data_IF_590889823034
#
_entry.id   IF_590889823034
#
_cell.length_a   1.000
_cell.length_b   1.000
_cell.length_c   1.000
_cell.angle_alpha   90.00
_cell.angle_beta   90.00
_cell.angle_gamma   90.00
#
_symmetry.space_group_name_H-M   'P 1'
#
loop_
_entity.id
_entity.type
_entity.pdbx_description
1 polymer ?
#
# COMPACT_ATOMS: atom_id res chain seq x y z
N UNK A 1 31.97 26.42 -2.68
CA UNK A 1 32.94 25.22 -4.35
C UNK A 1 31.52 24.72 -4.51
N UNK A 2 31.23 24.08 -5.03
CA UNK A 2 30.47 22.93 -6.23
C UNK A 2 31.22 21.42 -5.89
N UNK A 3 30.24 20.36 -5.31
CA UNK A 3 31.15 19.16 -5.75
C UNK A 3 31.23 19.14 -7.53
N UNK A 4 31.88 18.18 -8.04
CA UNK A 4 32.36 18.39 -9.40
C UNK A 4 31.47 17.40 -9.89
N UNK A 5 31.92 17.48 -11.64
CA UNK A 5 30.62 16.76 -12.82
C UNK A 5 30.76 15.25 -12.13
N UNK A 6 32.10 14.81 -11.85
CA UNK A 6 32.68 13.75 -12.44
C UNK A 6 31.94 13.24 -10.54
N UNK A 7 32.03 13.46 -9.83
CA UNK A 7 31.89 12.77 -8.15
C UNK A 7 30.26 13.03 -8.39
N UNK A 8 29.38 13.86 -8.55
CA UNK A 8 27.96 13.26 -9.10
C UNK A 8 27.57 12.32 -9.74
N UNK A 9 28.84 11.89 -11.10
CA UNK A 9 28.31 10.89 -11.71
C UNK A 9 29.15 9.61 -11.27
N UNK A 10 29.75 9.63 -10.07
CA UNK A 10 30.05 8.77 -9.42
C UNK A 10 29.05 7.96 -8.54
N UNK A 11 28.21 8.95 -7.90
CA UNK A 11 27.07 8.87 -6.67
C UNK A 11 26.02 8.69 -7.28
N UNK A 12 25.61 9.17 -8.90
CA UNK A 12 24.48 8.94 -9.69
C UNK A 12 24.95 7.44 -9.72
N UNK A 13 25.91 6.87 -10.50
CA UNK A 13 25.94 5.52 -10.52
C UNK A 13 26.03 4.20 -9.18
N UNK A 14 26.32 5.02 -8.06
CA UNK A 14 26.09 4.12 -7.08
C UNK A 14 24.58 4.19 -6.69
N UNK A 15 23.88 5.09 -6.89
CA UNK A 15 22.37 5.12 -6.86
C UNK A 15 21.82 4.00 -7.35
N UNK A 16 22.23 4.22 -9.23
CA UNK A 16 21.66 3.04 -9.80
C UNK A 16 21.84 1.53 -9.90
N UNK A 17 22.71 1.30 -9.31
CA UNK A 17 22.90 -0.11 -8.52
C UNK A 17 22.67 -0.41 -6.70
N UNK A 18 21.49 0.78 -6.91
CA UNK A 18 20.95 0.68 -5.47
C UNK A 18 21.60 0.55 -4.12
N UNK A 19 22.71 0.96 -4.39
CA UNK A 19 23.51 1.15 -2.94
C UNK A 19 22.46 2.28 -1.76
N UNK A 20 22.30 1.86 -0.63
CA UNK A 20 21.96 2.47 0.13
C UNK A 20 22.03 3.90 0.46
N UNK A 21 21.80 5.11 0.59
CA UNK A 21 21.86 6.33 0.79
C UNK A 21 23.19 6.62 1.20
N UNK A 22 22.74 5.52 2.76
CA UNK A 22 23.36 5.69 4.13
C UNK A 22 24.91 5.20 3.84
N UNK A 23 24.99 4.08 3.02
CA UNK A 23 25.98 3.32 2.48
C UNK A 23 26.76 4.30 1.69
N UNK A 24 26.18 5.52 0.69
CA UNK A 24 27.27 6.17 -0.16
C UNK A 24 27.65 7.14 0.75
N UNK A 25 26.86 7.96 1.75
CA UNK A 25 27.29 8.73 2.45
C UNK A 25 28.62 8.23 3.71
N UNK A 26 28.77 7.26 4.13
CA UNK A 26 29.47 6.59 4.50
C UNK A 26 30.92 5.69 3.98
N UNK A 27 30.62 5.90 2.86
CA UNK A 27 32.24 5.56 2.08
C UNK A 27 32.82 6.83 1.22
N UNK A 28 32.29 7.99 1.29
CA UNK A 28 32.27 9.55 1.12
C UNK A 28 32.91 10.18 2.37
N UNK A 29 32.51 10.06 3.13
CA UNK A 29 33.18 10.43 4.74
C UNK A 29 34.67 9.43 4.68
N UNK A 30 34.35 8.20 4.95
CA UNK A 30 35.93 7.11 5.01
C UNK A 30 36.80 7.52 4.14
N UNK A 31 36.57 8.10 3.00
CA UNK A 31 37.46 8.41 1.82
C UNK A 31 38.31 9.69 1.86
N UNK A 32 37.48 10.01 3.34
CA UNK A 32 38.85 11.42 4.30
C UNK A 32 40.33 11.00 4.45
N UNK A 33 41.03 11.67 3.96
CA UNK A 33 42.75 11.40 4.33
C UNK A 33 42.90 12.78 5.51
N UNK A 34 42.92 13.62 5.07
CA UNK A 34 43.72 15.17 6.14
C UNK A 34 42.81 16.06 6.44
N UNK A 35 42.05 16.42 5.47
CA UNK A 35 41.52 17.65 5.47
C UNK A 35 40.17 17.48 4.43
N UNK A 36 38.70 17.72 5.06
CA UNK A 36 37.69 17.51 4.36
C UNK A 36 37.75 18.71 3.33
N UNK A 37 37.24 18.20 2.05
CA UNK A 37 36.86 18.30 1.05
C UNK A 37 35.69 18.52 0.68
N UNK A 38 34.95 19.19 -0.41
CA UNK A 38 33.45 19.70 -0.47
C UNK A 38 32.76 18.47 -0.44
N UNK A 39 32.81 17.64 -1.00
CA UNK A 39 32.60 15.97 -1.10
C UNK A 39 32.27 15.23 -0.23
N UNK A 40 32.90 15.61 1.11
CA UNK A 40 33.23 14.76 2.14
C UNK A 40 31.95 15.61 3.31
N UNK A 41 31.57 16.72 2.80
CA UNK A 41 30.49 17.47 3.50
C UNK A 41 28.63 17.66 2.33
N UNK A 42 28.44 16.46 1.64
CA UNK A 42 27.47 16.23 1.25
C UNK A 42 26.71 15.96 2.53
N UNK A 43 25.11 16.19 2.19
CA UNK A 43 24.03 15.77 3.02
C UNK A 43 23.19 14.61 2.01
N UNK A 44 22.25 13.83 2.78
CA UNK A 44 20.78 13.73 2.35
C UNK A 44 20.32 14.43 1.17
N UNK A 45 19.84 15.18 1.68
CA UNK A 45 19.67 16.52 0.17
C UNK A 45 20.53 16.52 -1.22
N UNK A 46 21.67 16.49 -1.12
CA UNK A 46 22.68 17.06 -2.33
C UNK A 46 22.74 15.31 -2.80
N UNK A 47 22.45 14.36 -2.21
CA UNK A 47 22.10 13.12 -2.84
C UNK A 47 20.47 13.03 -3.69
N UNK A 48 19.66 13.64 -3.38
CA UNK A 48 18.22 13.98 -3.39
C UNK A 48 18.76 14.51 -4.92
N UNK A 49 18.99 15.60 -5.03
CA UNK A 49 19.48 16.84 -5.60
C UNK A 49 19.99 15.99 -7.00
N UNK A 50 21.40 15.15 -6.70
CA UNK A 50 21.78 14.30 -7.54
C UNK A 50 21.26 13.28 -8.36
N UNK A 51 20.18 13.10 -7.83
CA UNK A 51 19.23 11.65 -8.01
C UNK A 51 17.97 12.49 -9.14
N UNK A 52 17.48 13.05 -8.87
CA UNK A 52 16.80 14.23 -9.63
C UNK A 52 17.35 14.77 -10.54
N UNK A 53 18.39 15.32 -10.69
CA UNK A 53 19.51 15.43 -11.75
C UNK A 53 19.79 14.61 -12.65
N UNK A 54 20.00 13.53 -12.23
CA UNK A 54 20.21 12.41 -12.85
C UNK A 54 18.72 11.22 -13.73
N UNK A 55 18.08 11.69 -13.37
CA UNK A 55 16.42 11.06 -13.47
C UNK A 55 16.71 10.01 -13.07
N UNK A 56 17.26 9.43 -11.60
CA UNK A 56 17.55 8.07 -11.47
C UNK A 56 16.36 7.82 -10.13
N UNK A 57 15.11 6.84 -11.11
CA UNK A 57 14.05 6.45 -10.90
C UNK A 57 14.24 6.12 -9.25
N UNK A 58 13.70 7.08 -7.73
CA UNK A 58 13.24 6.25 -6.72
C UNK A 58 12.41 4.54 -6.61
N UNK A 59 13.43 3.85 -6.47
CA UNK A 59 12.83 2.78 -5.65
C UNK A 59 11.29 2.81 -5.50
N UNK A 60 10.45 2.50 -6.81
CA UNK A 60 8.78 2.78 -5.99
C UNK A 60 7.98 3.57 -6.87
N UNK A 61 8.90 4.92 -7.46
CA UNK A 61 8.33 5.38 -8.42
C UNK A 61 8.87 4.82 -9.92
N UNK A 62 7.37 4.67 -11.05
CA UNK A 62 7.83 4.31 -11.97
C UNK A 62 6.72 5.50 -13.04
N UNK A 63 6.89 5.91 -12.47
CA UNK A 63 6.10 7.31 -13.18
C UNK A 63 6.10 8.48 -12.47
N UNK A 64 6.30 10.08 -12.96
CA UNK A 64 5.97 10.98 -12.69
C UNK A 64 5.16 11.32 -12.28
N UNK A 65 3.66 10.74 -13.07
CA UNK A 65 2.53 11.23 -12.89
C UNK A 65 2.16 9.54 -11.98
N UNK A 66 1.73 10.14 -10.65
CA UNK A 66 0.96 8.70 -9.66
C UNK A 66 0.28 7.97 -9.91
N UNK A 67 -0.67 8.55 -11.03
CA UNK A 67 -1.72 7.85 -11.22
C UNK A 67 -1.17 6.43 -12.10
N UNK A 68 -0.45 6.84 -12.95
CA UNK A 68 0.46 6.27 -14.15
C UNK A 68 1.46 5.35 -13.46
N UNK A 69 1.94 5.49 -11.99
CA UNK A 69 2.82 4.84 -11.75
C UNK A 69 2.45 3.90 -10.90
N UNK A 70 1.08 3.50 -10.40
CA UNK A 70 0.01 2.97 -9.37
C UNK A 70 0.07 1.63 -10.48
N UNK A 71 -0.63 2.47 -11.39
CA UNK A 71 -1.07 1.73 -12.46
C UNK A 71 0.02 0.35 -13.22
N UNK A 72 1.34 1.30 -13.65
CA UNK A 72 2.52 0.43 -14.06
C UNK A 72 2.98 -0.81 -13.09
N UNK A 73 2.73 -0.32 -11.50
CA UNK A 73 3.35 -1.17 -10.44
C UNK A 73 1.76 -2.50 -10.32
N UNK A 74 0.43 -2.11 -10.11
CA UNK A 74 -0.63 -3.34 -10.53
C UNK A 74 -0.43 -3.96 -11.43
N UNK A 75 -0.42 -3.72 -13.07
CA UNK A 75 -0.11 -4.10 -14.19
C UNK A 75 1.10 -5.14 -13.96
N UNK A 76 2.13 -4.85 -13.27
CA UNK A 76 3.10 -5.44 -12.65
C UNK A 76 3.38 -6.94 -11.89
N UNK A 77 2.24 -6.63 -11.03
CA UNK A 77 1.72 -7.67 -10.46
C UNK A 77 0.73 -8.86 -10.42
N UNK A 78 -0.73 -8.20 -11.05
CA UNK A 78 -1.83 -8.63 -11.35
C UNK A 78 -1.29 -10.49 -12.47
N UNK A 79 -0.16 -10.38 -12.99
CA UNK A 79 -0.09 -11.89 -13.97
C UNK A 79 0.99 -12.73 -13.06
N UNK A 80 1.09 -12.22 -12.16
CA UNK A 80 1.89 -13.54 -11.37
C UNK A 80 0.93 -14.08 -10.45
N UNK A 81 1.62 -15.35 -10.23
CA UNK A 81 0.91 -16.51 -9.63
C UNK A 81 0.62 -15.93 -8.29
N UNK A 82 1.62 -15.44 -7.66
CA UNK A 82 1.61 -15.02 -5.64
C UNK A 82 1.45 -13.22 -6.18
N UNK A 83 0.48 -13.29 -6.84
CA UNK A 83 -0.52 -11.74 -6.80
C UNK A 83 -0.69 -11.40 -5.76
N UNK A 84 -0.17 -10.18 -5.05
CA UNK A 84 -1.33 -9.76 -4.16
C UNK A 84 -2.34 -9.19 -4.21
N UNK A 85 -3.05 -8.44 -5.66
CA UNK A 85 -3.94 -7.49 -5.75
C UNK A 85 -4.66 -8.61 -6.16
N UNK A 86 -6.20 -8.65 -5.38
CA UNK A 86 -7.14 -8.92 -5.08
C UNK A 86 -8.01 -8.02 -6.29
N UNK A 87 -8.34 -7.21 -5.76
CA UNK A 87 -9.04 -6.37 -7.41
C UNK A 87 -8.59 -4.93 -7.64
N UNK A 88 -8.34 -4.17 -8.30
CA UNK A 88 -7.86 -2.76 -8.83
C UNK A 88 -8.96 -2.08 -9.67
N UNK A 89 -9.82 -1.33 -9.46
CA UNK A 89 -10.59 -0.37 -10.10
C UNK A 89 -9.87 0.82 -10.31
N UNK A 90 -8.97 1.34 -11.66
CA UNK A 90 -8.36 2.56 -11.38
C UNK A 90 -9.38 3.74 -12.11
N UNK A 91 -8.73 5.18 -11.80
CA UNK A 91 -9.84 6.55 -11.95
C UNK A 91 -9.42 6.46 -13.59
N UNK A 92 -10.67 6.81 -14.17
CA UNK A 92 -10.81 7.27 -15.41
C UNK A 92 -11.57 5.87 -16.03
N UNK A 93 -11.73 4.97 -15.32
CA UNK A 93 -12.20 3.52 -15.78
C UNK A 93 -13.75 3.71 -15.24
N UNK A 94 -14.60 3.73 -16.13
CA UNK A 94 -15.99 3.16 -16.07
C UNK A 94 -16.67 1.79 -16.40
N UNK A 95 -16.21 0.54 -15.39
CA UNK A 95 -17.24 0.06 -16.66
C UNK A 95 -18.26 -1.05 -14.95
N UNK A 96 -19.92 -0.44 -15.31
CA UNK A 96 -20.77 -1.44 -14.53
C UNK A 96 -21.30 -2.87 -14.29
N UNK A 97 -20.27 -3.55 -15.36
CA UNK A 97 -20.17 -4.75 -15.37
C UNK A 97 -19.05 -5.17 -13.94
N UNK A 98 -18.11 -5.02 -14.30
CA UNK A 98 -16.81 -5.49 -13.19
C UNK A 98 -17.12 -4.59 -11.83
N UNK A 99 -17.26 -2.82 -11.95
CA UNK A 99 -17.60 -2.49 -10.70
C UNK A 99 -19.10 -1.39 -10.89
N UNK A 100 -19.95 -2.91 -9.86
CA UNK A 100 -21.08 -1.92 -10.67
C UNK A 100 -21.52 -1.04 -9.22
N UNK A 101 -21.74 0.38 -9.93
CA UNK A 101 -21.87 1.38 -8.68
C UNK A 101 -20.67 2.16 -8.82
N UNK A 102 -19.89 1.71 -9.34
CA UNK A 102 -18.47 2.69 -8.72
C UNK A 102 -18.49 3.74 -10.37
N UNK A 103 -18.24 4.88 -10.21
CA UNK A 103 -17.62 6.16 -10.94
C UNK A 103 -16.74 5.85 -11.72
N UNK A 104 -16.19 6.78 -12.89
CA UNK A 104 -14.95 7.00 -13.14
C UNK A 104 -13.76 7.70 -12.11
N UNK A 105 -14.53 8.74 -11.45
CA UNK A 105 -13.17 8.98 -10.16
C UNK A 105 -12.50 8.33 -9.24
N UNK A 106 -13.73 6.91 -8.79
CA UNK A 106 -13.39 6.33 -8.37
C UNK A 106 -12.07 5.35 -7.66
N UNK A 107 -11.50 5.03 -7.26
CA UNK A 107 -10.38 4.63 -6.90
C UNK A 107 -10.93 3.09 -6.47
N UNK A 108 -10.68 1.46 -6.02
CA UNK A 108 -10.62 0.71 -5.35
C UNK A 108 -9.55 -0.12 -5.70
N UNK A 109 -8.61 -0.67 -4.71
CA UNK A 109 -7.34 -1.13 -5.08
C UNK A 109 -7.45 -2.35 -2.99
N UNK A 110 -7.34 -3.59 -3.77
CA UNK A 110 -7.64 -4.70 -2.69
C UNK A 110 -6.26 -5.34 -2.61
N UNK A 111 -5.49 -5.22 -1.51
CA UNK A 111 -4.33 -6.68 -1.52
C UNK A 111 -4.41 -7.34 -0.19
N UNK A 112 -4.32 -8.35 -0.86
CA UNK A 112 -4.10 -9.90 0.10
C UNK A 112 -2.47 -10.61 -0.15
N UNK A 113 -1.50 -10.76 -0.11
CA UNK A 113 -0.70 -11.60 -0.17
C UNK A 113 -0.83 -13.40 0.20
N UNK A 114 -0.41 -13.91 -0.16
CA UNK A 114 -0.83 -15.47 -0.05
C UNK A 114 -0.40 -15.73 1.63
N UNK A 115 -0.30 -15.27 2.30
CA UNK A 115 0.45 -15.41 4.07
C UNK A 115 -1.06 -14.95 4.84
N UNK A 116 -1.12 -13.32 3.73
CA UNK A 116 -2.33 -12.58 4.40
C UNK A 116 -3.61 -13.64 4.15
N UNK A 117 -4.16 -14.42 2.63
CA UNK A 117 -4.99 -15.03 2.91
C UNK A 117 -5.24 -16.09 3.68
N UNK A 118 -3.75 -17.11 3.90
CA UNK A 118 -3.78 -17.71 4.66
C UNK A 118 -4.39 -17.63 6.29
N UNK A 119 -3.87 -16.64 6.43
CA UNK A 119 -4.21 -15.84 8.30
C UNK A 119 -5.41 -15.91 8.32
N UNK A 120 -6.21 -14.91 7.18
CA UNK A 120 -7.82 -15.08 6.79
C UNK A 120 -8.71 -16.31 6.82
N UNK A 121 -8.02 -17.15 6.23
CA UNK A 121 -8.19 -18.71 6.28
C UNK A 121 -8.25 -19.33 7.78
N UNK A 122 -7.41 -19.70 8.37
CA UNK A 122 -7.43 -20.22 9.31
C UNK A 122 -7.71 -19.40 10.88
N UNK A 123 -7.91 -17.46 10.98
CA UNK A 123 -8.29 -16.74 11.88
C UNK A 123 -9.38 -16.39 11.66
N UNK A 124 -9.75 -16.23 10.35
CA UNK A 124 -11.63 -15.49 9.89
C UNK A 124 -12.44 -15.73 10.67
N UNK A 125 -12.53 -17.29 11.27
CA UNK A 125 -14.18 -17.66 11.94
C UNK A 125 -14.16 -17.07 13.36
N UNK A 126 -13.13 -16.57 14.15
CA UNK A 126 -13.06 -16.10 15.16
C UNK A 126 -13.49 -14.45 15.05
N UNK A 127 -12.76 -14.23 14.80
CA UNK A 127 -13.08 -12.21 15.49
C UNK A 127 -12.16 -11.49 13.84
N UNK A 128 -12.91 -10.60 13.19
CA UNK A 128 -12.33 -10.09 12.03
C UNK A 128 -12.43 -8.36 13.20
N UNK A 129 -11.35 -7.73 12.87
CA UNK A 129 -11.46 -6.45 13.21
C UNK A 129 -11.86 -5.61 11.59
N UNK A 130 -12.16 -4.25 11.64
CA UNK A 130 -12.17 -3.52 10.67
C UNK A 130 -11.45 -2.27 11.25
N UNK A 131 -10.18 -1.98 10.82
CA UNK A 131 -9.87 -0.76 11.44
C UNK A 131 -9.57 0.32 10.27
N UNK A 132 -10.23 1.39 10.76
CA UNK A 132 -10.14 2.60 9.87
C UNK A 132 -9.37 3.91 9.93
N UNK A 133 -8.46 4.01 8.78
CA UNK A 133 -7.27 5.43 8.65
C UNK A 133 -8.15 5.93 7.35
N UNK A 134 -8.53 7.15 8.11
CA UNK A 134 -9.33 8.01 7.61
C UNK A 134 -8.37 9.23 6.55
N UNK A 135 -7.79 9.29 5.52
CA UNK A 135 -7.48 10.14 4.70
C UNK A 135 -6.24 11.35 5.72
N UNK A 136 -4.96 10.62 5.42
CA UNK A 136 -3.59 10.99 6.13
C UNK A 136 -2.84 10.99 5.41
N UNK A 137 -3.58 10.87 3.79
CA UNK A 137 -2.29 11.00 2.73
C UNK A 137 -2.57 13.01 2.01
N UNK A 138 -1.55 13.06 1.19
CA UNK A 138 -2.12 14.27 0.45
C UNK A 138 -2.94 14.00 -0.45
N UNK A 139 -3.54 12.88 -1.25
CA UNK A 139 -4.47 12.30 -2.02
C UNK A 139 -6.09 11.75 -1.64
N UNK A 140 -5.90 12.06 0.20
CA UNK A 140 -7.16 12.11 0.75
C UNK A 140 -7.89 10.30 0.54
N UNK A 141 -6.65 9.65 0.14
CA UNK A 141 -7.43 8.29 -0.11
C UNK A 141 -7.53 7.63 1.10
N UNK A 142 -8.62 6.62 1.80
CA UNK A 142 -8.65 6.09 3.01
C UNK A 142 -8.69 5.16 3.04
N UNK A 143 -7.51 4.24 4.23
CA UNK A 143 -7.21 2.54 4.23
C UNK A 143 -8.08 1.91 5.59
N UNK A 144 -8.19 1.02 5.02
CA UNK A 144 -9.27 -0.13 6.00
C UNK A 144 -8.59 -1.12 6.58
N UNK A 145 -7.48 -1.40 6.83
CA UNK A 145 -7.03 -2.61 7.00
C UNK A 145 -7.95 -4.12 7.78
N UNK A 146 -8.06 -4.86 7.38
CA UNK A 146 -9.22 -6.25 7.75
C UNK A 146 -7.92 -6.65 8.83
N UNK A 147 -8.11 -6.69 10.13
CA UNK A 147 -7.55 -7.83 10.60
C UNK A 147 -8.33 -9.14 11.63
N UNK A 148 -7.53 -10.02 11.60
CA UNK A 148 -8.03 -11.40 12.37
C UNK A 148 -7.04 -11.34 13.57
N UNK A 149 -7.81 -12.29 14.34
CA UNK A 149 -6.70 -12.26 15.73
C UNK A 149 -6.37 -13.83 15.69
N UNK A 150 -5.04 -13.86 15.96
CA UNK A 150 -4.61 -15.32 16.41
C UNK A 150 -4.98 -15.85 17.67
N UNK A 151 -4.36 -16.82 17.84
CA UNK A 151 -4.73 -17.91 18.84
C UNK A 151 -4.27 -17.66 20.07
N UNK A 152 -3.16 -16.36 20.39
CA UNK A 152 -2.47 -15.41 21.49
C UNK A 152 -3.04 -14.10 21.38
N UNK A 153 -4.53 -13.85 20.45
CA UNK A 153 -5.19 -12.45 20.55
C UNK A 153 -4.17 -11.56 19.88
N UNK A 154 -3.47 -11.96 19.19
CA UNK A 154 -2.47 -10.91 18.52
C UNK A 154 -2.70 -10.68 17.04
N UNK A 155 -3.18 -9.12 17.08
CA UNK A 155 -3.90 -8.61 15.81
C UNK A 155 -2.78 -8.74 14.51
N UNK A 156 -3.24 -9.40 13.22
CA UNK A 156 -2.61 -9.77 12.36
C UNK A 156 -3.47 -8.96 11.07
N UNK A 157 -2.74 -7.93 10.02
CA UNK A 157 -3.61 -7.69 9.06
C UNK A 157 -3.51 -8.78 7.96
N UNK A 158 -4.76 -8.94 7.62
CA UNK A 158 -5.61 -10.03 6.69
C UNK A 158 -5.98 -9.59 5.29
N UNK A 159 -5.92 -8.52 5.18
CA UNK A 159 -6.05 -7.65 3.94
C UNK A 159 -5.92 -5.77 3.92
N UNK A 160 -6.15 -5.24 2.86
CA UNK A 160 -5.75 -4.04 2.81
C UNK A 160 -6.49 -3.60 1.45
N UNK A 161 -7.84 -2.36 2.07
CA UNK A 161 -8.49 -1.60 0.98
C UNK A 161 -8.20 -0.58 0.85
N UNK A 162 -7.47 0.22 -0.35
CA UNK A 162 -7.45 1.84 0.01
C UNK A 162 -8.27 2.12 -1.43
N UNK A 163 -9.07 3.32 -1.11
CA UNK A 163 -10.22 3.53 -1.82
C UNK A 163 -10.29 5.19 -1.70
N UNK A 164 -10.67 5.72 -2.47
CA UNK A 164 -11.25 7.34 -2.11
C UNK A 164 -12.64 7.55 -2.15
N UNK A 165 -13.11 6.16 -1.73
CA UNK A 165 -15.32 6.33 -1.22
C UNK A 165 -15.17 5.12 -0.84
N UNK A 166 -15.94 5.49 0.65
CA UNK A 166 -15.79 4.57 1.71
C UNK A 166 -17.42 3.76 2.26
N UNK A 167 -18.14 4.47 0.87
CA UNK A 167 -19.54 3.77 1.01
C UNK A 167 -20.36 2.09 0.83
N UNK A 168 -21.06 2.07 1.07
CA UNK A 168 -21.59 0.52 1.17
C UNK A 168 -21.53 -0.09 -0.08
N UNK A 169 -21.24 0.38 -1.01
CA UNK A 169 -21.00 0.02 -2.19
C UNK A 169 -19.88 -0.54 -2.75
N UNK A 170 -18.41 0.20 -2.76
CA UNK A 170 -17.14 0.67 -2.58
C UNK A 170 -16.68 -0.86 -1.77
N UNK A 171 -17.18 -0.96 -0.27
CA UNK A 171 -16.78 -1.94 0.46
C UNK A 171 -17.65 -3.25 0.39
N UNK A 172 -18.69 -3.25 -0.33
CA UNK A 172 -19.65 -4.38 -1.05
C UNK A 172 -18.84 -4.69 -2.09
N UNK A 173 -18.19 -4.07 -2.61
CA UNK A 173 -17.03 -4.35 -4.03
C UNK A 173 -15.76 -5.30 -3.14
N UNK A 174 -15.56 -4.11 -2.71
CA UNK A 174 -13.62 -5.09 -1.92
C UNK A 174 -14.13 -5.98 -1.31
N UNK A 175 -15.05 -6.66 -0.15
CA UNK A 175 -15.50 -7.54 0.48
C UNK A 175 -15.90 -8.76 -0.07
N UNK A 176 -16.59 -8.43 -1.43
CA UNK A 176 -16.75 -9.45 -2.33
C UNK A 176 -15.70 -10.39 -3.20
N UNK A 177 -14.84 -9.39 -3.50
CA UNK A 177 -13.27 -9.82 -4.00
C UNK A 177 -12.87 -10.73 -3.25
N UNK A 178 -12.71 -10.08 -1.77
CA UNK A 178 -11.81 -10.75 -0.61
C UNK A 178 -12.26 -12.53 -0.27
N UNK A 179 -14.04 -12.28 -0.58
CA UNK A 179 -14.91 -13.14 -0.26
C UNK A 179 -14.37 -14.56 -1.65
N UNK A 180 -14.02 -14.02 -2.35
CA UNK A 180 -13.78 -15.00 -3.55
C UNK A 180 -12.33 -15.92 -3.02
N UNK A 181 -11.82 -15.81 -2.11
CA UNK A 181 -10.29 -16.17 -1.24
C UNK A 181 -10.67 -16.80 -0.42
N UNK A 182 -12.09 -16.55 0.15
CA UNK A 182 -12.05 -16.86 1.62
C UNK A 182 -13.22 -17.91 1.83
N UNK A 183 -13.08 -18.64 2.42
CA UNK A 183 -14.55 -19.14 3.11
C UNK A 183 -14.38 -18.54 5.03
N UNK A 184 -15.16 -17.72 5.15
CA UNK A 184 -14.88 -17.38 6.57
C UNK A 184 -16.34 -16.64 6.79
N UNK A 185 -16.98 -17.10 8.32
CA UNK A 185 -17.67 -16.62 9.12
C UNK A 185 -17.88 -15.82 10.30
N UNK A 186 -16.96 -14.94 10.60
CA UNK A 186 -16.79 -14.45 11.87
C UNK A 186 -17.56 -14.95 12.87
N UNK A 187 -17.72 -15.28 13.85
CA UNK A 187 -18.25 -15.01 15.02
C UNK A 187 -18.65 -13.52 15.99
N UNK A 188 -17.36 -13.33 15.38
CA UNK A 188 -17.32 -11.54 15.94
C UNK A 188 -16.81 -10.57 15.13
N UNK A 189 -17.74 -9.74 14.59
CA UNK A 189 -17.19 -8.62 13.67
C UNK A 189 -17.08 -7.34 14.52
N UNK A 190 -15.97 -6.39 14.52
CA UNK A 190 -15.55 -5.37 15.26
C UNK A 190 -15.29 -4.24 13.97
N UNK A 191 -16.62 -3.46 13.95
CA UNK A 191 -16.03 -2.05 12.95
C UNK A 191 -16.25 -0.72 13.80
N UNK A 192 -15.69 -0.14 12.85
CA UNK A 192 -16.22 1.69 13.22
C UNK A 192 -18.04 1.42 13.42
N UNK A 193 -18.14 3.01 13.96
CA UNK A 193 -19.48 3.03 14.40
C UNK A 193 -20.58 4.00 12.85
N UNK A 194 -19.76 3.80 11.92
CA UNK A 194 -20.14 3.96 10.01
C UNK A 194 -21.23 2.31 10.18
N UNK A 195 -22.12 3.03 9.19
CA UNK A 195 -23.01 2.14 9.34
C UNK A 195 -23.03 0.87 7.98
N UNK A 196 -21.27 2.07 7.06
CA UNK A 196 -21.81 1.46 5.86
C UNK A 196 -20.47 0.10 5.84
N UNK A 197 -19.58 -0.21 6.91
CA UNK A 197 -19.08 -1.69 6.81
C UNK A 197 -19.87 -2.73 7.37
N UNK A 198 -20.47 -1.97 8.45
CA UNK A 198 -21.54 -3.29 9.02
C UNK A 198 -22.60 -3.53 7.76
N UNK A 199 -23.19 -2.69 6.97
CA UNK A 199 -24.24 -3.44 5.88
C UNK A 199 -23.78 -3.86 4.77
N UNK A 200 -22.20 -3.38 4.70
CA UNK A 200 -21.34 -4.44 3.42
C UNK A 200 -21.16 -4.87 3.79
N UNK A 201 -20.53 -5.56 5.10
CA UNK A 201 -20.14 -7.41 5.69
C UNK A 201 -21.45 -8.20 5.76
N UNK A 202 -22.22 -7.42 6.46
CA UNK A 202 -23.39 -8.03 6.30
C UNK A 202 -24.37 -8.62 5.21
N UNK A 203 -24.10 -8.05 3.72
CA UNK A 203 -24.53 -7.97 2.63
C UNK A 203 -23.18 -8.89 1.57
N UNK A 204 -21.99 -9.46 1.77
CA UNK A 204 -21.17 -10.49 1.23
C UNK A 204 -21.10 -11.83 2.29
N UNK A 205 -20.80 -11.17 3.50
CA UNK A 205 -20.93 -12.52 4.78
C UNK A 205 -21.64 -12.74 5.12
N UNK A 206 -22.92 -12.11 5.53
CA UNK A 206 -23.84 -12.28 6.13
C UNK A 206 -23.87 -11.80 7.59
N UNK A 207 -24.81 -12.14 8.49
CA UNK A 207 -24.72 -11.19 10.08
C UNK A 207 -23.72 -12.42 10.85
N UNK A 208 -22.63 -11.51 11.43
CA UNK A 208 -21.70 -12.30 12.03
C UNK A 208 -22.57 -12.62 13.92
N UNK A 209 -22.53 -13.36 14.86
CA UNK A 209 -22.90 -13.70 16.02
C UNK A 209 -23.09 -12.36 16.84
N UNK A 210 -21.99 -12.08 16.82
CA UNK A 210 -21.67 -10.43 17.77
C UNK A 210 -20.75 -9.36 16.68
N UNK A 211 -21.74 -7.98 16.94
CA UNK A 211 -21.08 -6.80 16.43
C UNK A 211 -20.42 -5.87 17.74
N UNK A 212 -19.43 -5.74 17.39
CA UNK A 212 -18.70 -4.56 18.65
C UNK A 212 -18.41 -3.67 17.21
N UNK A 213 -18.19 -2.48 18.55
CA UNK A 213 -17.61 -0.96 18.18
C UNK A 213 -16.53 -0.76 18.60
N UNK A 214 -15.66 -0.40 17.05
CA UNK A 214 -14.35 0.57 17.56
C UNK A 214 -14.89 1.68 18.86
N UNK A 215 -13.78 1.71 20.32
CA UNK A 215 -13.79 3.33 20.35
C UNK A 215 -12.35 3.95 20.21
#
# INVERSE_FOLDING_TARGET
MKITKEEKEDIARKLENKIPVEAILDDIRNSMNLKPERIHLITRQDIKDIKEEYNISSDGVLDSNDVVSVNKWVEGLKNREDSPIVIFKDQNIFDENLYPGMKAEDLLLVIMNASQKDMLKFYGNDTICLDFTHGMNAYRFDLVTLLVLDDKREGFPAAFILSNRQDSTALTLAFAAIKEHTCISPRVLMTDDSESFFNAWKTVFGVPEKRLLCT
#
